data_IF_539008106538
#
_entry.id   IF_539008106538
#
_cell.length_a   1.000
_cell.length_b   1.000
_cell.length_c   1.000
_cell.angle_alpha   90.00
_cell.angle_beta   90.00
_cell.angle_gamma   90.00
#
_symmetry.space_group_name_H-M   'P 1'
#
loop_
_entity.id
_entity.type
_entity.pdbx_description
1 polymer ?
#
# COMPACT_ATOMS: atom_id res chain seq x y z
N UNK A 1 -21.88 -17.75 -17.75
CA UNK A 1 -21.56 -16.57 -17.29
C UNK A 1 -21.36 -15.31 -17.66
N UNK A 2 -21.72 -14.68 -18.37
CA UNK A 2 -21.21 -13.91 -19.49
C UNK A 2 -20.60 -12.57 -18.17
N UNK A 3 -18.82 -12.24 -18.38
CA UNK A 3 -18.14 -11.45 -17.53
C UNK A 3 -18.56 -10.34 -18.13
N UNK A 4 -19.75 -9.05 -18.10
CA UNK A 4 -20.20 -7.68 -18.78
C UNK A 4 -18.46 -7.22 -17.54
N UNK A 5 -17.37 -7.13 -17.73
CA UNK A 5 -16.08 -6.52 -17.19
C UNK A 5 -16.21 -4.87 -17.46
N UNK A 6 -16.64 -4.09 -17.11
CA UNK A 6 -16.91 -2.24 -17.31
C UNK A 6 -15.12 -2.13 -17.63
N UNK A 7 -15.37 -1.79 -18.81
CA UNK A 7 -14.24 -1.06 -19.73
C UNK A 7 -12.85 -0.39 -18.26
N UNK A 8 -11.78 -1.01 -18.47
CA UNK A 8 -11.13 -0.26 -17.45
C UNK A 8 -10.42 1.42 -18.06
N UNK A 9 -9.92 1.94 -17.27
CA UNK A 9 -9.12 3.42 -17.45
C UNK A 9 -8.28 2.98 -18.37
N UNK A 10 -7.65 3.49 -19.79
CA UNK A 10 -6.91 3.14 -20.58
C UNK A 10 -5.37 3.68 -19.90
N UNK A 11 -5.19 4.86 -19.05
CA UNK A 11 -4.41 5.16 -18.52
C UNK A 11 -4.06 5.10 -17.10
N UNK A 12 -3.25 5.27 -16.94
CA UNK A 12 -2.44 5.08 -15.26
C UNK A 12 -2.77 6.30 -14.56
N UNK A 13 -3.40 6.38 -13.19
CA UNK A 13 -3.94 7.64 -11.93
C UNK A 13 -2.55 8.80 -12.44
N UNK A 14 -1.14 8.15 -12.17
CA UNK A 14 -0.19 9.16 -12.53
C UNK A 14 -0.04 9.22 -14.13
N UNK A 15 0.02 9.41 -15.07
CA UNK A 15 -0.16 9.43 -16.10
C UNK A 15 -1.60 10.60 -15.99
N UNK A 16 -2.60 10.93 -15.92
CA UNK A 16 -3.98 11.39 -15.42
C UNK A 16 -3.24 12.90 -14.88
N UNK A 17 -2.82 12.51 -13.73
CA UNK A 17 -2.04 13.76 -12.45
C UNK A 17 -0.80 14.10 -13.33
N UNK A 18 -0.17 13.61 -14.34
CA UNK A 18 0.54 14.56 -15.02
C UNK A 18 0.35 15.11 -16.21
N UNK A 19 -0.78 15.14 -16.73
CA UNK A 19 -1.68 15.80 -17.78
C UNK A 19 -1.25 17.46 -17.76
N UNK A 20 -1.28 17.84 -18.64
CA UNK A 20 -0.70 19.60 -18.40
C UNK A 20 -2.37 19.99 -18.58
N UNK A 21 -2.92 20.80 -17.80
CA UNK A 21 -3.93 21.67 -17.73
C UNK A 21 -4.40 21.51 -16.28
N UNK A 22 -5.91 21.55 -16.55
CA UNK A 22 -6.77 21.19 -15.30
C UNK A 22 -7.10 19.81 -15.63
N UNK A 23 -6.46 19.02 -14.70
CA UNK A 23 -7.07 17.17 -15.54
C UNK A 23 -8.65 17.19 -14.43
N UNK A 24 -9.13 17.51 -15.86
CA UNK A 24 -10.67 17.02 -15.64
C UNK A 24 -10.08 15.66 -14.97
N UNK A 25 -10.20 15.47 -14.00
CA UNK A 25 -10.80 14.06 -13.17
C UNK A 25 -12.07 13.37 -13.54
N UNK A 26 -11.83 11.85 -14.25
CA UNK A 26 -12.67 11.18 -14.82
C UNK A 26 -13.58 11.10 -13.99
N UNK A 27 -15.26 11.03 -13.83
CA UNK A 27 -16.25 11.12 -13.41
C UNK A 27 -16.15 9.72 -12.57
N UNK A 28 -15.32 8.48 -12.74
CA UNK A 28 -14.97 7.40 -11.95
C UNK A 28 -14.11 7.52 -10.87
N UNK A 29 -13.78 8.40 -10.56
CA UNK A 29 -12.35 8.75 -9.58
C UNK A 29 -13.06 9.97 -8.48
N UNK A 30 -14.46 10.43 -9.10
CA UNK A 30 -14.81 11.82 -8.27
C UNK A 30 -16.16 10.84 -7.26
N UNK A 31 -15.95 10.50 -5.91
CA UNK A 31 -16.58 10.27 -4.83
C UNK A 31 -18.18 11.01 -4.99
N UNK A 32 -18.77 10.42 -5.07
CA UNK A 32 -20.68 10.82 -4.86
C UNK A 32 -20.79 10.80 -3.62
N UNK A 33 -20.03 11.07 -2.53
CA UNK A 33 -20.66 10.43 -0.97
C UNK A 33 -20.81 12.12 -1.01
N UNK A 34 -21.58 11.91 -0.19
CA UNK A 34 -22.74 13.25 0.35
C UNK A 34 -21.41 13.80 1.27
N UNK A 35 -20.70 15.14 1.05
CA UNK A 35 -20.54 15.43 2.37
C UNK A 35 -21.68 15.98 3.16
N UNK A 36 -22.33 15.11 4.38
CA UNK A 36 -22.57 15.78 5.76
C UNK A 36 -21.75 16.49 5.81
N UNK A 37 -21.80 18.38 5.94
CA UNK A 37 -21.83 19.44 6.55
C UNK A 37 -21.89 18.87 8.12
N UNK A 38 -21.15 17.90 8.49
CA UNK A 38 -21.44 17.88 9.83
C UNK A 38 -19.65 17.88 9.93
N UNK A 39 -19.56 19.01 11.56
CA UNK A 39 -18.50 19.13 12.06
C UNK A 39 -17.53 17.74 12.25
N UNK A 40 -16.08 18.05 11.80
CA UNK A 40 -15.27 16.99 11.63
C UNK A 40 -15.21 16.97 13.03
N UNK A 41 -15.60 15.72 13.86
CA UNK A 41 -15.61 15.47 15.33
C UNK A 41 -13.77 15.71 15.79
N UNK A 42 -13.46 16.44 16.84
CA UNK A 42 -12.15 16.53 17.09
C UNK A 42 -11.52 14.70 17.07
N UNK A 43 -11.02 14.77 15.59
CA UNK A 43 -10.54 12.88 15.95
C UNK A 43 -9.46 13.09 17.12
N UNK A 44 -9.91 12.17 18.30
CA UNK A 44 -8.40 11.81 19.12
C UNK A 44 -7.22 11.15 18.44
N UNK A 45 -6.11 11.36 18.82
CA UNK A 45 -5.04 11.22 18.57
C UNK A 45 -4.74 9.67 18.44
N UNK A 46 -4.42 9.13 17.35
CA UNK A 46 -3.78 7.58 17.04
C UNK A 46 -3.46 6.77 18.33
N UNK A 47 -3.53 5.96 19.25
CA UNK A 47 -2.83 5.36 19.85
C UNK A 47 -1.29 5.26 19.45
N UNK A 48 -0.09 4.86 20.39
CA UNK A 48 1.35 4.96 19.85
C UNK A 48 1.71 3.78 20.83
N UNK A 49 2.15 2.53 20.03
CA UNK A 49 2.13 1.41 21.05
C UNK A 49 3.82 1.29 21.35
N UNK A 50 4.53 1.14 21.78
CA UNK A 50 6.36 0.81 21.94
C UNK A 50 6.44 -0.31 22.52
N UNK A 51 6.57 -1.05 20.83
CA UNK A 51 6.89 -2.58 20.51
C UNK A 51 8.21 -3.03 22.24
N UNK A 52 9.03 -2.37 22.05
CA UNK A 52 10.44 -2.42 22.48
C UNK A 52 9.96 -2.57 24.55
N UNK A 53 8.81 -2.06 25.13
CA UNK A 53 8.05 -2.42 25.90
C UNK A 53 7.47 -3.63 26.51
N UNK A 54 6.85 -4.28 25.14
CA UNK A 54 5.90 -5.05 25.57
C UNK A 54 6.95 -6.68 25.54
N UNK A 55 8.24 -6.57 24.85
CA UNK A 55 9.38 -7.74 24.91
C UNK A 55 10.33 -7.36 26.02
N UNK A 56 10.06 -6.20 26.95
CA UNK A 56 11.21 -6.44 28.26
C UNK A 56 11.27 -7.11 28.84
N UNK A 57 12.19 -8.34 29.56
CA UNK A 57 12.45 -9.51 29.91
C UNK A 57 11.93 -9.24 31.45
N UNK A 58 11.51 -9.73 32.02
CA UNK A 58 10.72 -10.09 33.35
C UNK A 58 12.30 -9.91 34.24
N UNK A 59 11.58 -8.35 34.89
CA UNK A 59 12.83 -7.95 35.70
C UNK A 59 12.72 -6.39 36.34
N UNK A 60 12.55 -5.86 35.08
CA UNK A 60 12.29 -4.31 35.69
C UNK A 60 10.97 -4.24 35.61
N UNK A 61 10.39 -3.99 36.81
CA UNK A 61 8.75 -3.37 37.67
C UNK A 61 7.89 -4.16 36.06
N UNK A 62 6.42 -4.73 35.86
CA UNK A 62 5.69 -5.38 35.40
C UNK A 62 4.64 -4.48 35.64
N UNK A 63 4.75 -2.99 35.13
CA UNK A 63 3.87 -2.12 35.17
C UNK A 63 4.58 -0.61 34.31
N UNK A 64 4.65 -0.96 33.46
CA UNK A 64 4.82 0.25 31.94
C UNK A 64 3.87 -0.08 31.39
N UNK A 65 2.50 -0.64 31.58
CA UNK A 65 1.00 -0.60 31.38
C UNK A 65 1.07 -0.99 29.83
N UNK A 66 1.86 -1.00 28.77
CA UNK A 66 1.81 -0.66 27.55
C UNK A 66 1.24 -2.26 27.12
N UNK A 67 1.04 -3.54 27.37
CA UNK A 67 -0.38 -4.26 27.37
C UNK A 67 -1.55 -3.73 27.14
N UNK A 68 -1.98 -3.39 28.67
CA UNK A 68 -2.98 -2.67 28.84
C UNK A 68 -3.60 -1.85 27.51
N UNK A 69 -2.44 -0.87 26.91
CA UNK A 69 -2.64 0.58 26.29
C UNK A 69 -2.99 -0.52 25.09
N UNK A 70 -1.74 -1.38 24.68
CA UNK A 70 -2.15 -2.33 23.49
C UNK A 70 -3.78 -2.70 23.32
N UNK A 71 -4.02 -3.33 24.38
CA UNK A 71 -5.55 -3.82 24.64
C UNK A 71 -6.46 -2.75 24.22
N UNK A 72 -6.61 -1.60 24.84
CA UNK A 72 -7.18 -0.44 24.52
C UNK A 72 -7.37 0.04 23.11
N UNK A 73 -6.42 -0.14 22.33
CA UNK A 73 -6.14 0.32 21.07
C UNK A 73 -7.13 -0.29 20.16
N UNK A 74 -6.77 -2.20 20.11
CA UNK A 74 -7.35 -2.99 18.96
C UNK A 74 -8.85 -3.07 20.04
N UNK A 75 -9.33 -2.50 20.95
CA UNK A 75 -10.82 -2.78 21.65
C UNK A 75 -11.58 -0.98 21.35
N UNK A 76 -10.52 -0.39 21.21
CA UNK A 76 -11.37 1.18 21.33
C UNK A 76 -11.53 1.49 19.40
N UNK A 77 -10.14 1.42 18.75
CA UNK A 77 -9.97 1.92 17.61
C UNK A 77 -9.68 1.01 15.88
N UNK A 78 -8.98 -0.40 17.09
CA UNK A 78 -8.97 -1.40 15.59
C UNK A 78 -7.86 -0.87 14.63
N UNK A 79 -7.08 -0.27 15.33
CA UNK A 79 -5.51 0.34 14.29
C UNK A 79 -4.65 1.19 15.74
N UNK A 80 -3.46 1.59 15.53
CA UNK A 80 -2.72 2.15 15.98
C UNK A 80 -1.13 1.95 15.41
N UNK A 81 -0.48 3.49 16.00
CA UNK A 81 1.11 3.27 15.27
C UNK A 81 1.97 2.23 16.79
N UNK A 82 3.34 2.08 15.70
CA UNK A 82 4.24 0.89 16.63
C UNK A 82 5.34 1.88 16.59
N UNK A 83 6.24 2.23 17.60
CA UNK A 83 7.65 3.13 18.33
C UNK A 83 8.51 1.68 18.35
N UNK A 84 9.90 1.70 18.16
CA UNK A 84 10.85 1.00 19.15
C UNK A 84 10.61 -0.83 18.62
N UNK A 85 10.20 -0.79 17.35
CA UNK A 85 9.98 -2.34 16.37
C UNK A 85 11.21 -2.67 16.22
N UNK A 86 12.02 -2.39 16.63
CA UNK A 86 13.55 -3.00 16.17
C UNK A 86 13.49 -3.43 14.53
N UNK A 87 12.80 -3.07 13.93
CA UNK A 87 13.45 -2.49 12.24
C UNK A 87 14.30 -1.62 12.09
N UNK A 88 15.15 -1.56 11.51
CA UNK A 88 16.50 -0.67 11.19
C UNK A 88 16.02 0.13 10.32
N UNK A 89 15.87 1.46 10.85
CA UNK A 89 15.55 3.07 9.71
C UNK A 89 16.06 2.68 8.44
N UNK A 90 17.57 2.31 8.12
CA UNK A 90 17.82 1.72 6.91
C UNK A 90 17.22 1.07 5.76
N UNK A 91 16.20 0.45 6.43
CA UNK A 91 15.67 -0.71 5.89
C UNK A 91 14.09 -0.21 4.98
N UNK A 92 13.47 0.54 6.12
CA UNK A 92 12.75 1.72 5.40
C UNK A 92 12.95 2.62 4.64
N UNK A 93 14.34 3.02 5.26
CA UNK A 93 14.50 4.16 3.94
C UNK A 93 15.16 3.52 2.67
N UNK A 94 15.35 2.38 2.67
CA UNK A 94 16.01 1.89 1.64
C UNK A 94 14.99 1.41 0.34
N UNK A 95 13.87 0.96 1.14
CA UNK A 95 12.04 0.65 0.47
C UNK A 95 11.86 1.60 -0.01
N UNK A 96 11.59 2.83 0.94
CA UNK A 96 11.00 3.89 0.54
C UNK A 96 12.00 4.42 -0.96
N UNK A 97 12.94 4.64 -0.80
CA UNK A 97 13.67 4.76 -2.14
C UNK A 97 13.57 3.82 -3.56
N UNK A 98 13.65 2.60 -3.13
CA UNK A 98 13.84 1.63 -4.05
C UNK A 98 12.12 2.12 -4.61
N UNK A 99 11.22 1.98 -3.91
CA UNK A 99 10.19 2.48 -4.00
C UNK A 99 9.30 3.77 -5.37
N UNK A 100 10.22 4.60 -5.07
CA UNK A 100 10.02 6.19 -5.39
C UNK A 100 10.86 5.89 -6.84
N UNK A 101 11.86 5.05 -6.73
CA UNK A 101 13.01 5.05 -8.07
C UNK A 101 11.82 3.70 -9.07
N UNK A 102 11.20 2.97 -8.69
CA UNK A 102 10.61 2.09 -9.52
C UNK A 102 9.22 3.05 -9.93
N UNK A 103 8.95 3.98 -9.32
CA UNK A 103 7.52 4.59 -9.83
C UNK A 103 8.00 6.17 -10.70
N UNK A 104 9.31 6.31 -10.85
CA UNK A 104 9.68 7.49 -11.75
C UNK A 104 10.31 7.14 -12.87
N UNK A 105 10.24 5.88 -12.88
CA UNK A 105 10.53 5.09 -13.94
C UNK A 105 9.63 4.97 -15.39
N UNK A 106 9.78 5.46 -16.48
CA UNK A 106 9.06 5.73 -17.57
C UNK A 106 7.54 4.81 -17.79
N UNK A 107 6.87 5.21 -17.93
CA UNK A 107 5.23 4.18 -18.39
C UNK A 107 5.43 3.13 -18.60
N UNK A 108 6.54 2.94 -19.90
CA UNK A 108 6.70 1.72 -20.96
C UNK A 108 7.63 0.71 -19.71
N UNK A 109 8.46 1.17 -18.67
CA UNK A 109 9.40 0.14 -17.60
C UNK A 109 8.20 -0.53 -17.06
N UNK A 110 7.04 0.32 -16.39
CA UNK A 110 6.61 0.31 -14.93
C UNK A 110 5.42 -0.73 -15.76
N UNK A 111 4.96 -0.28 -17.18
CA UNK A 111 4.14 -1.61 -17.52
C UNK A 111 4.30 -3.07 -17.59
N UNK A 112 5.62 -3.02 -17.98
CA UNK A 112 6.41 -4.83 -18.19
C UNK A 112 6.20 -5.76 -17.02
N UNK A 113 5.52 -5.06 -16.04
CA UNK A 113 5.00 -5.88 -14.59
C UNK A 113 3.31 -5.49 -14.16
N UNK A 114 2.88 -5.39 -15.70
CA UNK A 114 1.13 -4.58 -15.29
C UNK A 114 0.35 -6.24 -14.66
N UNK A 115 -0.31 -6.14 -13.91
CA UNK A 115 -1.37 -6.76 -13.49
C UNK A 115 -2.48 -7.37 -14.61
N UNK A 116 -2.29 -7.19 -15.46
CA UNK A 116 -3.26 -7.05 -16.63
C UNK A 116 -2.81 -7.74 -17.85
N UNK A 117 -3.09 -9.61 -17.80
CA UNK A 117 -2.52 -10.62 -18.72
C UNK A 117 -3.47 -10.27 -20.19
N UNK A 118 -2.60 -10.07 -20.99
CA UNK A 118 -3.48 -9.63 -22.38
C UNK A 118 -4.36 -8.35 -22.41
N UNK A 119 -4.27 -7.63 -21.31
CA UNK A 119 -5.07 -6.72 -21.24
C UNK A 119 -6.36 -7.08 -20.94
N UNK A 120 -6.85 -7.71 -20.40
CA UNK A 120 -7.89 -8.47 -19.88
C UNK A 120 -8.05 -9.27 -18.63
N UNK A 121 -7.31 -10.05 -18.41
CA UNK A 121 -6.86 -11.11 -17.31
C UNK A 121 -6.46 -10.42 -16.18
N UNK A 122 -7.19 -10.04 -15.01
CA UNK A 122 -6.66 -9.58 -14.00
C UNK A 122 -5.55 -10.78 -13.39
N UNK A 123 -4.79 -10.46 -12.84
CA UNK A 123 -3.76 -10.99 -11.68
C UNK A 123 -3.57 -9.75 -10.50
N UNK A 124 -3.59 -10.65 -8.62
CA UNK A 124 -3.14 -9.88 -7.88
C UNK A 124 -2.04 -8.95 -8.10
N UNK A 125 -1.04 -9.77 -8.49
CA UNK A 125 0.25 -9.33 -8.05
C UNK A 125 0.56 -8.11 -9.59
N UNK A 126 1.63 -7.52 -9.83
CA UNK A 126 2.05 -6.95 -10.62
C UNK A 126 1.68 -4.94 -10.76
N UNK A 127 1.73 -4.20 -11.41
CA UNK A 127 2.03 -3.06 -11.94
C UNK A 127 -0.06 -2.25 -12.12
N UNK A 128 0.10 -1.91 -11.92
CA UNK A 128 -1.73 -1.21 -12.07
C UNK A 128 -2.64 -1.11 -11.18
N UNK A 129 -4.05 -0.86 -11.29
CA UNK A 129 -5.03 -0.71 -10.29
C UNK A 129 -5.91 -1.90 -9.59
N UNK A 130 -6.71 -1.69 -8.53
CA UNK A 130 -7.14 -2.72 -8.53
C UNK A 130 -8.26 -3.83 -9.45
N UNK A 131 -8.54 -4.62 -8.93
CA UNK A 131 -9.68 -5.33 -9.76
C UNK A 131 -11.04 -4.37 -10.26
N UNK A 132 -10.84 -3.94 -11.15
CA UNK A 132 -12.32 -3.35 -11.51
C UNK A 132 -13.87 -4.40 -11.87
N UNK A 133 -14.69 -4.45 -11.07
CA UNK A 133 -15.69 -5.62 -11.53
C UNK A 133 -17.02 -4.86 -11.97
N UNK A 134 -17.22 -3.78 -12.28
CA UNK A 134 -18.02 -2.85 -12.72
C UNK A 134 -17.97 -1.89 -13.33
N UNK A 135 -18.81 -1.10 -14.44
CA UNK A 135 -18.37 0.35 -14.96
C UNK A 135 -19.03 1.27 -14.33
N UNK A 136 -19.49 0.97 -13.46
CA UNK A 136 -20.01 1.94 -12.32
C UNK A 136 -19.63 2.26 -11.55
N UNK A 137 -18.27 1.46 -10.69
CA UNK A 137 -17.83 1.35 -9.85
C UNK A 137 -16.66 2.62 -10.02
N UNK A 138 -16.55 3.56 -8.47
CA UNK A 138 -15.50 4.64 -8.15
C UNK A 138 -14.56 3.47 -7.92
N UNK A 139 -12.92 4.28 -8.51
CA UNK A 139 -11.68 3.91 -8.84
C UNK A 139 -10.90 5.10 -7.60
N UNK A 140 -10.02 4.33 -7.07
CA UNK A 140 -8.59 4.92 -6.35
C UNK A 140 -8.00 5.31 -7.44
N UNK A 141 -8.02 6.79 -6.69
CA UNK A 141 -6.68 7.80 -7.00
C UNK A 141 -5.33 7.29 -6.84
N UNK A 142 -4.95 6.10 -7.42
CA UNK A 142 -3.61 5.58 -7.18
C UNK A 142 -3.56 4.54 -8.13
N UNK A 143 -2.13 4.61 -8.54
CA UNK A 143 -1.67 3.30 -8.68
C UNK A 143 -0.61 2.34 -8.12
N UNK A 144 -0.79 1.56 -7.98
CA UNK A 144 -0.09 0.59 -7.09
C UNK A 144 0.83 -1.08 -7.63
N UNK A 145 2.11 -1.27 -6.91
CA UNK A 145 2.51 -2.38 -7.33
C UNK A 145 2.52 -2.84 -6.78
N UNK A 146 1.52 -4.42 -6.27
CA UNK A 146 1.96 -5.66 -5.28
C UNK A 146 2.08 -6.42 -6.10
N UNK A 147 3.06 -7.11 -4.75
CA UNK A 147 4.06 -8.64 -4.85
C UNK A 147 3.81 -9.08 -3.66
N UNK A 148 3.90 -10.48 -3.97
CA UNK A 148 4.16 -11.36 -2.99
C UNK A 148 5.58 -11.55 -2.30
N UNK A 149 5.29 -11.52 -1.26
CA UNK A 149 6.97 -11.47 -0.82
C UNK A 149 7.14 -13.10 0.08
N UNK A 150 5.76 -13.63 0.41
CA UNK A 150 5.73 -14.94 1.06
C UNK A 150 4.84 -15.91 0.87
N UNK A 151 4.90 -17.13 0.66
CA UNK A 151 6.32 -17.35 0.92
C UNK A 151 7.48 -17.09 -0.04
N UNK A 152 9.02 -17.88 0.39
CA UNK A 152 9.47 -17.62 -1.48
C UNK A 152 9.29 -18.49 -2.16
N UNK A 153 9.35 -19.29 -1.70
CA UNK A 153 8.61 -20.66 -2.88
C UNK A 153 7.40 -20.26 -3.89
N UNK A 154 6.42 -19.28 -3.55
CA UNK A 154 5.18 -18.75 -4.15
C UNK A 154 5.58 -17.35 -4.95
N UNK A 155 6.83 -16.95 -4.31
CA UNK A 155 7.12 -15.71 -5.53
C UNK A 155 6.85 -15.45 -6.73
N UNK A 156 6.71 -14.47 -7.53
CA UNK A 156 6.14 -14.37 -8.71
C UNK A 156 8.06 -13.22 -9.09
N UNK A 157 8.66 -13.80 -9.34
CA UNK A 157 9.92 -13.07 -9.51
C UNK A 157 10.11 -12.71 -10.48
N UNK A 158 9.39 -13.20 -11.63
CA UNK A 158 9.33 -11.93 -13.09
C UNK A 158 8.41 -10.33 -13.28
N UNK A 159 7.52 -10.57 -11.79
CA UNK A 159 6.80 -9.67 -11.58
C UNK A 159 7.40 -8.53 -10.67
N UNK A 160 8.69 -9.48 -10.30
CA UNK A 160 9.50 -7.84 -9.29
C UNK A 160 10.23 -7.31 -10.20
N UNK A 161 10.86 -6.00 -9.74
CA UNK A 161 11.22 -4.83 -10.35
C UNK A 161 12.87 -5.25 -10.67
N UNK A 162 13.25 -5.21 -11.60
CA UNK A 162 14.91 -5.08 -12.23
C UNK A 162 15.42 -3.85 -11.22
N UNK A 163 14.53 -2.49 -11.51
CA UNK A 163 15.10 -1.74 -11.57
C UNK A 163 13.93 -0.99 -10.61
N UNK A 164 14.37 -0.46 -9.11
CA UNK A 164 15.99 -0.16 -9.14
C UNK A 164 17.16 -1.55 -8.87
N UNK A 165 18.16 -2.03 -8.39
CA UNK A 165 18.51 -2.69 -8.47
C UNK A 165 18.64 -3.60 -6.99
N UNK A 166 18.34 -2.29 -6.34
CA UNK A 166 18.06 -2.52 -4.62
C UNK A 166 17.23 -3.00 -4.49
N UNK A 167 15.93 -3.07 -5.74
CA UNK A 167 14.73 -3.22 -4.90
C UNK A 167 14.65 -4.62 -4.48
N UNK A 168 15.05 -5.67 -4.79
CA UNK A 168 14.64 -7.21 -4.43
C UNK A 168 15.67 -7.12 -2.94
N UNK A 169 16.58 -6.56 -2.90
CA UNK A 169 17.81 -6.67 -1.78
C UNK A 169 16.55 -6.08 -0.18
N UNK A 170 16.05 -4.74 -1.30
CA UNK A 170 15.45 -3.71 -0.02
C UNK A 170 13.96 -4.59 0.74
N UNK A 171 13.50 -5.24 -0.13
CA UNK A 171 12.80 -5.68 0.01
C UNK A 171 12.12 -7.00 1.15
N UNK A 172 13.60 -7.67 0.25
CA UNK A 172 13.84 -9.13 1.44
C UNK A 172 14.14 -8.72 2.78
N UNK A 173 15.01 -7.24 2.94
CA UNK A 173 15.55 -6.99 3.92
C UNK A 173 14.44 -6.39 4.87
N UNK A 174 12.79 -5.84 3.97
CA UNK A 174 11.74 -5.06 5.36
C UNK A 174 11.30 -6.34 5.38
N UNK A 175 11.41 -7.83 4.82
CA UNK A 175 10.87 -8.64 4.98
C UNK A 175 10.85 -9.74 5.89
N UNK A 176 12.68 -9.97 6.19
CA UNK A 176 13.43 -10.57 7.66
C UNK A 176 13.07 -9.65 8.82
N UNK A 177 12.99 -8.37 8.81
CA UNK A 177 12.64 -7.81 9.91
C UNK A 177 11.12 -7.34 10.63
N UNK A 178 10.16 -7.87 9.40
CA UNK A 178 8.77 -7.83 10.13
C UNK A 178 8.24 -8.63 9.79
#
# INVERSE_FOLDING_TARGET
MESTGGARPTSTVQELAGAHGKPDVPARYVSRSHHENGQHPTAAPVPVIDIGRLFKQEGAAAADGEEAKLRQALESWGLFLVTNHGVDTSVMDGMMVASREFFRQPPEEKQRYINLIGGERFQLEGYGTDRVSSAEQILDWSDRLYLRVEPEDERSLALWPAHPQTFMESSARVHHEM
#
